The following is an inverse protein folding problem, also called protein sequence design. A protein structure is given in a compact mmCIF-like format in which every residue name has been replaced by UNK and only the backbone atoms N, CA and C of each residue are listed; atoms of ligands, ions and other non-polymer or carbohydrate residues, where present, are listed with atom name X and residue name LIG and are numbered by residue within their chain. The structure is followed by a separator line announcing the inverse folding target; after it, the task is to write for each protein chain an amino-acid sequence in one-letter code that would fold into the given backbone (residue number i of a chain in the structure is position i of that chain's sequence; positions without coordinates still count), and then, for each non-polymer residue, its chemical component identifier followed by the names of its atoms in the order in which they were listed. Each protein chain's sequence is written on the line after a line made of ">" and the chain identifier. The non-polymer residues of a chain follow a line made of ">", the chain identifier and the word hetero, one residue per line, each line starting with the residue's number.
data_IF_023661767044
#
_entry.id   IF_023661767044
#
_cell.length_a   1.000
_cell.length_b   1.000
_cell.length_c   1.000
_cell.angle_alpha   90.00
_cell.angle_beta   90.00
_cell.angle_gamma   90.00
#
_symmetry.space_group_name_H-M   'P 1'
#
loop_
_entity.id
_entity.type
_entity.pdbx_description
1 polymer ?
#
# COMPACT_ATOMS: atom_id res chain seq x y z
N UNK A 1 -14.75 -16.26 25.16
CA UNK A 1 -13.97 -16.49 24.16
C UNK A 1 -13.69 -15.46 23.02
N UNK A 2 -12.84 -14.88 22.68
CA UNK A 2 -13.26 -13.62 21.63
C UNK A 2 -13.84 -13.71 20.61
N UNK A 3 -14.83 -12.42 20.16
CA UNK A 3 -15.66 -13.08 19.18
C UNK A 3 -14.96 -12.71 17.84
N UNK A 4 -15.30 -14.09 17.38
CA UNK A 4 -14.35 -13.83 15.78
C UNK A 4 -15.29 -13.72 14.95
N UNK A 5 -14.70 -12.50 14.22
CA UNK A 5 -15.61 -11.63 13.06
C UNK A 5 -15.03 -11.39 11.93
N UNK A 6 -15.95 -11.85 10.45
CA UNK A 6 -15.72 -12.03 9.24
C UNK A 6 -15.53 -11.05 8.45
N UNK A 7 -14.50 -10.22 7.68
CA UNK A 7 -14.59 -8.37 6.64
C UNK A 7 -14.11 -9.21 5.83
N UNK A 8 -15.21 -9.36 4.75
CA UNK A 8 -14.85 -9.29 3.42
C UNK A 8 -14.26 -7.85 2.83
N UNK A 9 -13.11 -7.80 2.02
CA UNK A 9 -12.89 -6.49 1.12
C UNK A 9 -12.64 -6.51 -0.14
N UNK A 10 -13.94 -6.05 -0.86
CA UNK A 10 -14.15 -5.76 -2.30
C UNK A 10 -13.63 -4.90 -2.85
N UNK A 11 -12.25 -5.03 -3.65
CA UNK A 11 -11.53 -4.34 -4.46
C UNK A 11 -10.39 -4.07 -3.41
N UNK A 12 -9.24 -4.37 -3.76
CA UNK A 12 -7.79 -4.31 -3.11
C UNK A 12 -6.94 -3.48 -4.01
N UNK A 13 -7.26 -2.80 -5.02
CA UNK A 13 -6.67 -1.30 -5.47
C UNK A 13 -6.32 -0.14 -4.31
N UNK A 14 -5.30 0.92 -4.64
CA UNK A 14 -4.87 1.17 -3.88
C UNK A 14 -5.87 2.11 -2.91
N UNK A 15 -6.92 2.30 -2.67
CA UNK A 15 -7.53 2.30 -1.46
C UNK A 15 -7.92 1.39 -0.78
N UNK A 16 -8.21 0.08 -1.01
CA UNK A 16 -8.36 -1.11 -0.48
C UNK A 16 -7.31 -1.18 -0.28
N UNK A 17 -6.32 -1.35 -0.44
CA UNK A 17 -5.19 -1.79 0.11
C UNK A 17 -4.91 -0.72 1.72
N UNK A 18 -5.12 0.53 1.03
CA UNK A 18 -4.76 1.41 2.42
C UNK A 18 -5.43 1.48 3.25
N UNK A 19 -6.72 1.40 3.24
CA UNK A 19 -7.82 0.73 4.30
C UNK A 19 -7.87 -0.41 5.15
N UNK A 20 -6.96 -1.49 4.26
CA UNK A 20 -6.37 -2.51 4.98
C UNK A 20 -5.39 -2.41 6.06
N UNK A 21 -4.17 -1.62 5.89
CA UNK A 21 -3.06 -1.10 6.05
C UNK A 21 -3.78 -0.46 7.56
N UNK A 22 -4.63 0.59 7.56
CA UNK A 22 -4.96 1.71 8.29
C UNK A 22 -5.88 0.05 9.28
N UNK A 23 -6.78 -0.65 8.71
CA UNK A 23 -6.97 -1.58 9.76
C UNK A 23 -6.46 -1.90 10.88
N UNK A 24 -5.60 -2.44 9.98
CA UNK A 24 -4.35 -3.46 10.72
C UNK A 24 -3.63 -2.94 12.06
N UNK A 25 -3.58 -1.87 11.66
CA UNK A 25 -3.00 -0.40 12.68
C UNK A 25 -3.79 -0.36 13.68
N UNK A 26 -4.78 -0.49 13.17
CA UNK A 26 -6.12 -0.08 14.59
C UNK A 26 -5.99 -1.11 15.21
N UNK A 27 -6.20 -2.55 14.48
CA UNK A 27 -6.48 -3.89 15.40
C UNK A 27 -5.16 -4.08 16.37
N UNK A 28 -3.64 -3.65 16.04
CA UNK A 28 -2.79 -3.47 16.84
C UNK A 28 -2.83 -2.60 18.42
N UNK A 29 -3.53 -1.68 17.65
CA UNK A 29 -3.53 -0.75 18.82
C UNK A 29 -4.56 -0.73 19.97
N UNK A 30 -4.86 -1.92 19.55
CA UNK A 30 -6.69 -2.19 20.16
C UNK A 30 -6.44 -3.68 20.99
N UNK A 31 -6.16 -3.93 22.13
CA UNK A 31 -5.51 -5.14 22.66
C UNK A 31 -7.04 -6.60 22.81
N UNK A 32 -7.81 -5.59 22.83
CA UNK A 32 -9.68 -6.16 23.57
C UNK A 32 -10.32 -6.06 22.22
N UNK A 33 -9.82 -6.23 20.64
CA UNK A 33 -10.19 -6.04 19.38
C UNK A 33 -10.59 -8.10 19.14
N UNK A 34 -11.71 -7.67 18.34
CA UNK A 34 -12.35 -9.01 18.05
C UNK A 34 -11.20 -9.59 17.07
N UNK A 35 -11.13 -11.06 17.34
CA UNK A 35 -10.49 -11.62 15.83
C UNK A 35 -11.05 -11.87 14.85
N UNK A 36 -10.58 -10.94 13.55
CA UNK A 36 -10.76 -10.87 12.27
C UNK A 36 -9.94 -11.43 11.46
N UNK A 37 -11.31 -12.19 10.65
CA UNK A 37 -11.32 -12.82 9.56
C UNK A 37 -10.87 -11.72 8.28
N UNK A 38 -9.92 -12.16 7.64
CA UNK A 38 -10.12 -11.17 6.84
C UNK A 38 -10.41 -11.69 5.00
N UNK A 39 -11.04 -11.35 4.15
CA UNK A 39 -11.71 -12.03 2.91
C UNK A 39 -10.98 -10.56 1.90
N UNK A 40 -10.47 -10.84 1.25
CA UNK A 40 -9.54 -9.45 0.16
C UNK A 40 -10.22 -10.21 -1.05
N UNK A 41 -10.77 -9.22 -1.87
CA UNK A 41 -10.63 -10.03 -3.22
C UNK A 41 -10.40 -8.91 -4.22
N UNK A 42 -9.37 -9.01 -5.52
CA UNK A 42 -9.41 -7.91 -6.53
C UNK A 42 -9.96 -8.70 -7.45
N UNK A 43 -10.56 -8.00 -8.48
CA UNK A 43 -10.85 -8.62 -9.98
C UNK A 43 -9.75 -8.51 -10.96
N UNK A 44 -8.92 -7.50 -10.77
CA UNK A 44 -7.63 -7.93 -11.47
C UNK A 44 -6.44 -8.95 -11.30
N UNK A 45 -6.69 -9.43 -10.10
CA UNK A 45 -5.39 -10.06 -9.24
C UNK A 45 -4.40 -9.12 -9.30
N UNK A 46 -4.59 -8.19 -9.48
CA UNK A 46 -3.45 -6.90 -9.24
C UNK A 46 -3.64 -6.03 -7.31
N UNK A 47 -2.99 -6.63 -6.84
CA UNK A 47 -3.28 -6.19 -5.12
C UNK A 47 -2.58 -5.19 -5.34
N UNK A 48 -2.63 -4.09 -4.53
CA UNK A 48 -1.88 -2.76 -3.88
C UNK A 48 -2.51 -1.88 -5.49
N UNK A 49 -2.59 -2.12 -6.73
CA UNK A 49 -2.26 -1.28 -7.36
C UNK A 49 -3.71 -1.93 -8.49
N UNK A 50 -4.19 -2.63 -8.33
CA UNK A 50 -5.34 -2.36 -9.09
C UNK A 50 -5.46 -2.32 -10.56
N UNK A 51 -6.48 -2.07 -11.51
CA UNK A 51 -7.07 -1.65 -13.46
C UNK A 51 -6.20 -0.35 -13.73
N UNK A 52 -6.01 0.73 -12.34
CA UNK A 52 -6.14 1.90 -12.72
C UNK A 52 -4.20 2.26 -13.08
N UNK A 53 -3.40 1.85 -11.95
CA UNK A 53 -1.85 1.41 -11.81
C UNK A 53 -1.38 0.22 -12.01
N UNK A 54 -2.02 -0.67 -13.18
CA UNK A 54 -1.74 -1.86 -13.56
C UNK A 54 0.10 -1.79 -14.27
N UNK A 55 0.77 -2.51 -13.65
CA UNK A 55 1.96 -2.55 -14.29
C UNK A 55 3.08 -2.98 -15.64
N UNK A 56 1.75 -3.38 -15.80
CA UNK A 56 2.04 -3.59 -17.44
C UNK A 56 1.15 -2.51 -18.29
N UNK A 57 0.86 -1.38 -18.33
CA UNK A 57 0.42 -0.27 -19.35
C UNK A 57 1.97 0.50 -19.42
N UNK A 58 1.31 0.90 -20.67
CA UNK A 58 2.22 1.42 -21.38
C UNK A 58 3.08 2.87 -20.48
N UNK A 59 4.04 3.08 -20.94
CA UNK A 59 5.10 4.36 -19.84
C UNK A 59 4.79 5.80 -20.48
N UNK A 60 3.73 5.85 -21.69
CA UNK A 60 3.55 7.13 -21.98
C UNK A 60 1.94 7.29 -20.98
N UNK A 61 1.71 6.04 -20.05
CA UNK A 61 0.23 7.02 -19.43
C UNK A 61 0.85 7.69 -17.69
N UNK A 62 1.04 9.13 -17.76
CA UNK A 62 1.71 9.70 -17.04
C UNK A 62 0.69 9.91 -16.16
N UNK A 63 1.29 10.10 -14.82
CA UNK A 63 0.63 10.81 -13.70
C UNK A 63 0.27 12.03 -13.81
N UNK A 64 -1.01 12.94 -13.31
CA UNK A 64 -1.31 13.91 -13.35
C UNK A 64 -1.20 14.81 -12.33
N UNK A 65 0.17 13.82 -11.32
CA UNK A 65 0.50 14.70 -10.30
C UNK A 65 2.34 14.48 -10.24
N UNK A 66 3.01 15.47 -9.90
CA UNK A 66 4.23 15.68 -10.23
C UNK A 66 4.57 14.56 -8.98
N UNK A 67 6.25 14.11 -9.12
CA UNK A 67 7.15 13.31 -8.34
C UNK A 67 7.37 13.71 -6.91
N UNK A 68 7.42 15.16 -7.07
CA UNK A 68 7.70 16.35 -5.71
C UNK A 68 6.33 16.56 -5.21
N UNK A 69 5.35 16.73 -5.90
CA UNK A 69 3.86 16.49 -4.90
C UNK A 69 3.11 15.15 -4.75
N UNK A 70 3.55 13.89 -5.02
CA UNK A 70 3.67 13.03 -5.12
C UNK A 70 3.80 12.12 -3.81
N UNK A 71 3.18 13.16 -2.48
CA UNK A 71 3.66 12.48 -0.68
C UNK A 71 2.85 11.63 -0.58
N UNK A 72 3.27 10.20 -0.46
CA UNK A 72 2.50 8.91 -0.12
C UNK A 72 3.44 8.88 1.38
N UNK A 73 3.12 8.55 2.76
CA UNK A 73 4.18 8.49 3.77
C UNK A 73 4.51 7.13 3.67
N UNK A 74 5.40 6.67 4.20
CA UNK A 74 6.12 5.67 4.78
C UNK A 74 4.83 5.18 5.82
N UNK A 75 5.23 3.60 5.85
CA UNK A 75 4.45 2.64 6.96
C UNK A 75 5.20 2.26 7.81
N UNK A 76 5.00 2.34 9.20
CA UNK A 76 5.84 1.66 10.42
C UNK A 76 5.88 0.50 10.00
N UNK A 77 6.57 -0.50 10.95
CA UNK A 77 7.03 -1.80 11.16
C UNK A 77 6.14 -2.11 12.65
N UNK A 78 5.42 -3.04 12.43
CA UNK A 78 4.87 -3.23 13.40
C UNK A 78 4.21 -4.69 13.64
N UNK A 79 3.65 -5.52 14.83
CA UNK A 79 3.86 -6.26 15.15
C UNK A 79 2.48 -6.78 15.38
N UNK A 80 1.82 -7.53 14.83
CA UNK A 80 0.24 -8.30 15.13
C UNK A 80 0.25 -9.60 15.14
N UNK A 81 -0.56 -9.77 16.12
CA UNK A 81 -0.46 -11.41 16.71
C UNK A 81 0.70 -12.01 16.82
N UNK A 82 2.00 -11.49 16.76
CA UNK A 82 3.50 -12.33 17.06
C UNK A 82 3.78 -11.93 15.76
N UNK A 83 3.25 -11.84 14.40
CA UNK A 83 3.57 -12.02 13.17
C UNK A 83 4.33 -10.03 12.98
N UNK A 84 5.40 -10.50 12.33
CA UNK A 84 6.11 -8.83 11.99
C UNK A 84 6.03 -8.83 10.71
N UNK A 85 4.96 -7.45 10.97
CA UNK A 85 4.49 -7.10 9.40
C UNK A 85 5.32 -5.71 9.49
N UNK A 86 6.83 -5.86 8.50
CA UNK A 86 8.01 -4.84 8.24
C UNK A 86 7.11 -3.54 7.36
N UNK A 87 8.25 -2.11 7.57
CA UNK A 87 7.93 -1.14 7.52
C UNK A 87 7.67 -1.38 5.92
N UNK A 88 7.58 -0.03 5.34
CA UNK A 88 7.50 0.23 4.16
C UNK A 88 7.99 1.69 3.58
N UNK A 89 9.13 1.96 2.68
CA UNK A 89 9.34 3.39 2.61
C UNK A 89 8.23 4.50 2.24
N UNK A 90 8.15 5.66 2.31
CA UNK A 90 7.67 6.80 1.72
C UNK A 90 7.85 6.28 0.11
N UNK A 91 7.29 7.03 -0.54
CA UNK A 91 7.56 6.99 -2.01
C UNK A 91 8.60 7.38 -2.77
N UNK A 92 9.28 9.01 -2.13
CA UNK A 92 10.14 9.22 -2.19
C UNK A 92 11.55 8.62 -1.75
N UNK A 93 11.27 8.32 -1.03
CA UNK A 93 12.54 6.76 -0.71
C UNK A 93 12.61 5.90 -1.35
N UNK A 94 11.44 5.27 -1.60
CA UNK A 94 11.34 3.93 -2.45
C UNK A 94 11.85 4.37 -4.43
N UNK A 95 11.12 5.78 -4.59
CA UNK A 95 11.83 5.84 -6.12
C UNK A 95 13.18 7.08 -5.90
N UNK A 96 13.91 7.01 -5.06
CA UNK A 96 15.07 7.65 -4.66
C UNK A 96 15.26 9.32 -5.18
N UNK A 97 13.59 9.80 -4.63
CA UNK A 97 13.73 11.32 -4.85
C UNK A 97 14.18 12.41 -3.81
N UNK A 98 15.37 12.98 -4.77
CA UNK A 98 16.13 13.80 -3.82
C UNK A 98 15.12 15.07 -3.66
N UNK A 99 13.87 15.28 -2.60
CA UNK A 99 13.37 16.91 -2.21
C UNK A 99 13.75 17.97 -2.16
N UNK A 100 15.19 17.80 -1.58
CA UNK A 100 16.34 18.62 -1.39
C UNK A 100 16.85 19.54 -2.99
N UNK A 101 17.27 18.92 -3.52
CA UNK A 101 17.34 19.15 -4.91
C UNK A 101 16.15 19.66 -5.58
N UNK A 102 15.12 19.04 -5.67
CA UNK A 102 14.25 19.17 -6.22
C UNK A 102 13.39 21.23 -6.50
N UNK A 103 13.89 21.82 -5.45
CA UNK A 103 13.89 22.99 -5.74
C UNK A 103 14.18 23.87 -6.63
N UNK A 104 14.48 23.31 -7.27
CA UNK A 104 15.36 24.30 -8.21
C UNK A 104 15.48 23.14 -10.08
N UNK A 105 14.75 21.68 -9.96
CA UNK A 105 14.73 21.10 -11.31
C UNK A 105 13.25 20.95 -11.71
N UNK A 106 13.14 21.02 -12.87
CA UNK A 106 11.72 20.80 -13.62
C UNK A 106 10.77 19.87 -13.03
N UNK A 107 9.52 19.98 -13.21
CA UNK A 107 8.84 18.79 -12.30
C UNK A 107 8.51 17.65 -13.22
N UNK A 108 8.52 16.60 -13.15
CA UNK A 108 8.81 15.44 -13.62
C UNK A 108 7.39 14.63 -13.19
N UNK A 109 6.75 14.43 -14.31
CA UNK A 109 5.65 13.37 -14.24
C UNK A 109 5.39 11.94 -13.91
N UNK A 110 5.62 11.31 -13.35
CA UNK A 110 6.15 9.50 -13.51
C UNK A 110 4.94 9.00 -14.11
N UNK A 111 5.63 7.90 -15.06
CA UNK A 111 4.80 6.64 -15.85
C UNK A 111 3.03 6.26 -14.42
N UNK A 112 2.25 5.91 -14.43
CA UNK A 112 1.32 5.49 -14.18
C UNK A 112 1.65 3.73 -13.56
N UNK A 113 2.11 3.74 -14.04
CA UNK A 113 3.23 1.69 -13.90
C UNK A 113 4.23 2.06 -13.23
N UNK A 114 4.86 2.98 -12.93
CA UNK A 114 5.60 3.39 -11.89
C UNK A 114 5.47 3.33 -10.38
N UNK A 115 4.28 4.02 -9.99
CA UNK A 115 3.37 4.21 -9.30
C UNK A 115 2.74 2.88 -8.94
N UNK A 116 2.02 2.14 -10.11
CA UNK A 116 1.89 0.64 -9.71
C UNK A 116 2.65 -0.40 -9.05
N UNK A 117 3.88 -0.19 -9.24
CA UNK A 117 4.76 -1.36 -9.03
C UNK A 117 5.24 -0.58 -7.57
N UNK A 118 5.13 0.53 -6.77
CA UNK A 118 5.39 1.08 -5.64
C UNK A 118 4.31 0.79 -4.71
N UNK A 119 2.69 0.36 -4.58
CA UNK A 119 1.63 0.51 -4.38
C UNK A 119 1.35 -1.01 -4.79
N UNK A 120 1.94 -1.86 -5.37
CA UNK A 120 1.89 -3.38 -5.12
C UNK A 120 2.93 -3.80 -4.15
N UNK A 121 4.37 -3.40 -4.30
CA UNK A 121 5.27 -3.98 -3.35
C UNK A 121 4.62 -3.48 -1.97
N UNK A 122 4.11 -1.83 -1.65
CA UNK A 122 3.55 -1.98 -0.72
C UNK A 122 2.86 -2.90 -0.17
N UNK A 123 1.25 -2.73 -0.91
CA UNK A 123 0.95 -4.00 -0.38
C UNK A 123 1.14 -5.39 -0.03
N UNK A 124 2.02 -6.04 -0.83
CA UNK A 124 2.24 -7.17 -1.03
C UNK A 124 3.41 -7.52 0.46
N UNK A 125 3.97 -6.69 0.99
CA UNK A 125 4.74 -6.85 2.08
C UNK A 125 3.92 -6.40 3.54
N UNK A 126 2.64 -5.95 3.35
CA UNK A 126 1.91 -6.21 4.55
C UNK A 126 0.71 -7.26 4.40
N UNK A 127 0.46 -8.31 2.97
CA UNK A 127 -0.34 -9.60 2.80
C UNK A 127 0.09 -10.30 3.09
N UNK A 128 1.90 -10.80 2.57
CA UNK A 128 2.72 -11.82 2.41
C UNK A 128 2.76 -12.61 4.05
N UNK A 129 3.36 -12.08 5.34
CA UNK A 129 3.27 -12.26 6.14
C UNK A 129 2.20 -12.25 6.92
N UNK A 130 0.64 -12.04 6.43
CA UNK A 130 -0.81 -12.18 7.33
C UNK A 130 -0.78 -13.02 6.85
N UNK A 131 -0.98 -13.85 5.07
CA UNK A 131 -1.31 -15.10 4.67
C UNK A 131 -0.95 -16.31 4.69
N UNK A 132 0.56 -16.38 5.03
CA UNK A 132 1.36 -17.20 5.44
C UNK A 132 1.26 -17.88 6.94
N UNK A 133 0.70 -17.22 7.87
CA UNK A 133 0.30 -17.97 9.20
C UNK A 133 -1.32 -18.11 9.41
#
# INVERSE_FOLDING_TARGET
>A
MRNKRTLAMIGMGPRGSYALENLISTLVDHQEAPDVQLLLFEATGNFGNGQVYDTQQTNDNWLNVSERALELQGRKSLIYKGIELPGFPSYHQWADFDQGKASTDIDVYPPRAKLGVYLQERCQSLIEPLAAN
#
